data_IF_453511485969
#
_entry.id   IF_453511485969
#
_cell.length_a   1.000
_cell.length_b   1.000
_cell.length_c   1.000
_cell.angle_alpha   90.00
_cell.angle_beta   90.00
_cell.angle_gamma   90.00
#
_symmetry.space_group_name_H-M   'P 1'
#
loop_
_entity.id
_entity.type
_entity.pdbx_description
1 polymer ?
#
# COMPACT_ATOMS: atom_id res chain seq x y z
N UNK A 1 -6.61 20.64 26.51
CA UNK A 1 -6.07 20.38 25.11
C UNK A 1 -7.08 19.23 25.90
N UNK A 2 -8.46 18.96 25.28
CA UNK A 2 -9.34 17.83 25.22
C UNK A 2 -8.76 16.36 24.36
N UNK A 3 -8.33 15.23 25.15
CA UNK A 3 -8.21 14.37 24.65
C UNK A 3 -9.27 13.73 23.36
N UNK A 4 -9.38 13.65 22.56
CA UNK A 4 -10.08 12.88 21.43
C UNK A 4 -10.78 11.93 21.75
N UNK A 5 -11.86 11.49 21.57
CA UNK A 5 -12.35 10.14 21.63
C UNK A 5 -11.63 8.95 20.99
N UNK A 6 -12.26 8.00 21.41
CA UNK A 6 -11.40 6.47 20.89
C UNK A 6 -11.68 6.26 19.47
N UNK A 7 -13.33 6.66 19.19
CA UNK A 7 -13.89 6.45 17.78
C UNK A 7 -12.95 7.92 16.58
N UNK A 8 -12.87 9.17 17.04
CA UNK A 8 -11.93 9.90 16.22
C UNK A 8 -10.59 9.63 15.91
N UNK A 9 -9.86 9.07 17.25
CA UNK A 9 -8.52 8.39 17.00
C UNK A 9 -8.26 7.60 15.03
N UNK A 10 -8.87 6.86 15.51
CA UNK A 10 -8.98 5.50 14.45
C UNK A 10 -9.57 6.43 13.05
N UNK A 11 -10.51 7.58 12.74
CA UNK A 11 -10.64 7.78 12.11
C UNK A 11 -9.51 8.67 11.19
N UNK A 12 -8.36 9.02 12.24
CA UNK A 12 -7.32 9.76 11.73
C UNK A 12 -6.35 9.45 10.64
N UNK A 13 -6.53 7.74 10.72
CA UNK A 13 -5.79 7.42 9.57
C UNK A 13 -6.30 7.52 8.40
N UNK A 14 -7.62 7.99 8.16
CA UNK A 14 -8.58 8.19 7.23
C UNK A 14 -8.30 9.65 6.59
N UNK A 15 -8.15 10.24 7.65
CA UNK A 15 -8.42 11.82 7.59
C UNK A 15 -6.94 12.16 6.99
N UNK A 16 -5.74 11.26 7.52
CA UNK A 16 -4.78 11.19 7.37
C UNK A 16 -4.43 11.05 5.62
N UNK A 17 -5.06 10.11 4.89
CA UNK A 17 -5.18 9.37 4.03
C UNK A 17 -6.03 10.09 2.84
N UNK A 18 -7.21 10.88 3.17
CA UNK A 18 -7.80 11.89 2.86
C UNK A 18 -7.06 13.54 2.77
N UNK A 19 -6.56 13.74 3.84
CA UNK A 19 -5.18 15.13 3.46
C UNK A 19 -4.40 14.86 2.75
N UNK A 20 -4.07 13.66 3.14
CA UNK A 20 -2.81 13.49 1.33
C UNK A 20 -3.43 13.37 0.44
N UNK A 21 -4.43 13.02 -0.15
CA UNK A 21 -5.08 13.24 -1.45
C UNK A 21 -5.67 14.57 -1.45
N UNK A 22 -6.07 15.46 -0.62
CA UNK A 22 -6.23 17.01 -1.16
C UNK A 22 -4.50 17.43 -1.29
N UNK A 23 -3.52 17.24 -0.71
CA UNK A 23 -2.28 17.84 -0.88
C UNK A 23 -2.11 17.04 -2.41
N UNK A 24 -2.05 16.04 -2.33
CA UNK A 24 -1.47 15.77 -3.83
C UNK A 24 -2.18 16.12 -5.23
N UNK A 25 -3.30 15.68 -4.89
CA UNK A 25 -4.58 16.68 -6.50
C UNK A 25 -4.32 17.90 -6.07
N UNK A 26 -3.70 18.70 -5.49
CA UNK A 26 -3.70 20.44 -5.52
C UNK A 26 -2.20 20.77 -5.98
N UNK A 27 -1.30 19.94 -6.33
CA UNK A 27 -0.03 20.84 -6.27
C UNK A 27 0.55 20.22 -7.71
N UNK A 28 0.86 18.63 -7.88
CA UNK A 28 1.45 18.92 -9.27
C UNK A 28 1.41 17.28 -10.27
N UNK A 29 0.17 17.18 -10.70
CA UNK A 29 -0.69 16.55 -11.47
C UNK A 29 -1.49 17.21 -12.35
N UNK A 30 -1.91 18.50 -12.55
CA UNK A 30 -3.61 18.95 -13.09
C UNK A 30 -3.01 18.92 -14.71
N UNK A 31 -3.34 18.14 -15.42
CA UNK A 31 -3.27 18.32 -16.69
C UNK A 31 -2.59 16.79 -17.67
N UNK A 32 -1.70 15.37 -16.33
CA UNK A 32 -1.44 14.47 -17.09
C UNK A 32 -2.10 12.86 -17.21
N UNK A 33 -2.06 12.46 -18.12
CA UNK A 33 -2.72 10.98 -18.45
C UNK A 33 -3.06 10.44 -17.28
N UNK A 34 -1.98 10.30 -16.79
CA UNK A 34 -1.92 9.37 -15.40
C UNK A 34 -2.11 10.10 -14.40
N UNK A 35 -2.91 11.47 -14.15
CA UNK A 35 -3.06 12.14 -12.79
C UNK A 35 -4.27 10.83 -11.93
N UNK A 36 -5.56 10.83 -12.84
CA UNK A 36 -6.81 10.12 -11.98
C UNK A 36 -6.52 8.73 -11.62
N UNK A 37 -5.45 7.61 -12.70
CA UNK A 37 -4.74 6.80 -12.61
C UNK A 37 -3.86 6.78 -11.46
N UNK A 38 -3.25 7.71 -11.14
CA UNK A 38 -2.20 7.70 -10.14
C UNK A 38 -2.91 8.29 -8.65
N UNK A 39 -3.72 8.84 -8.81
CA UNK A 39 -4.32 8.98 -7.44
C UNK A 39 -4.99 8.05 -7.22
N UNK A 40 -5.82 7.13 -8.31
CA UNK A 40 -6.32 5.45 -7.84
C UNK A 40 -5.43 4.98 -6.88
N UNK A 41 -4.09 4.43 -7.57
CA UNK A 41 -3.19 3.91 -6.76
C UNK A 41 -2.90 4.43 -5.39
N UNK A 42 -2.76 5.72 -5.21
CA UNK A 42 -2.30 6.31 -3.90
C UNK A 42 -3.57 6.00 -2.94
N UNK A 43 -4.65 6.29 -3.19
CA UNK A 43 -6.00 6.58 -2.56
C UNK A 43 -5.89 4.78 -1.96
N UNK A 44 -5.63 3.49 -2.86
CA UNK A 44 -5.54 2.35 -2.63
C UNK A 44 -4.43 2.43 -1.34
N UNK A 45 -3.26 2.66 -1.71
CA UNK A 45 -2.30 2.61 -0.57
C UNK A 45 -2.44 3.08 0.57
N UNK A 46 -2.94 4.72 0.45
CA UNK A 46 -2.78 4.83 1.90
C UNK A 46 -4.40 4.33 2.70
N UNK A 47 -4.99 4.13 1.88
CA UNK A 47 -6.16 3.47 2.76
C UNK A 47 -5.78 2.01 3.49
N UNK A 48 -4.98 1.20 3.06
CA UNK A 48 -4.62 0.06 3.21
C UNK A 48 -3.46 0.34 4.73
N UNK A 49 -2.77 1.46 3.89
CA UNK A 49 -1.64 1.38 5.21
C UNK A 49 -2.28 1.98 6.87
N UNK A 50 -3.50 2.71 6.56
CA UNK A 50 -4.26 2.98 7.55
C UNK A 50 -5.65 1.99 8.21
N UNK A 51 -5.89 1.22 7.75
CA UNK A 51 -6.10 -0.25 8.00
C UNK A 51 -5.05 -1.10 9.44
N UNK A 52 -3.75 -0.75 8.76
CA UNK A 52 -2.52 -1.14 9.54
C UNK A 52 -2.33 -0.30 10.89
N UNK A 53 -2.19 1.26 10.91
CA UNK A 53 -2.23 1.87 11.46
C UNK A 53 -3.76 2.01 12.44
N UNK A 54 -4.81 1.64 11.89
CA UNK A 54 -5.94 1.20 13.18
C UNK A 54 -5.79 -0.20 13.86
N UNK A 55 -5.12 -1.08 12.84
CA UNK A 55 -4.94 -2.18 13.93
C UNK A 55 -3.77 -2.20 14.48
N UNK A 56 -2.92 -1.11 14.60
CA UNK A 56 -1.70 -1.00 15.70
C UNK A 56 -2.10 -0.05 16.90
N UNK A 57 -3.06 1.12 16.54
CA UNK A 57 -3.88 1.38 17.53
C UNK A 57 -4.73 1.31 18.16
N UNK A 58 -5.58 0.24 17.86
CA UNK A 58 -6.22 -0.32 18.55
C UNK A 58 -5.53 -1.16 19.61
N UNK A 59 -4.59 -1.95 18.67
CA UNK A 59 -3.41 -3.18 19.83
C UNK A 59 -2.84 -2.39 21.09
N UNK A 60 -2.67 -0.79 20.97
CA UNK A 60 -1.54 -0.24 21.86
C UNK A 60 -2.57 0.45 22.63
N UNK A 61 -3.35 1.11 22.30
CA UNK A 61 -4.02 2.33 23.18
C UNK A 61 -5.30 1.97 23.15
N UNK A 62 -6.44 1.27 22.48
CA UNK A 62 -8.13 1.53 22.58
C UNK A 62 -8.50 -0.06 22.09
N UNK A 63 -8.12 -0.92 22.53
CA UNK A 63 -8.40 -2.46 22.63
C UNK A 63 -9.66 -2.62 21.75
N UNK A 64 -10.82 -2.22 22.81
CA UNK A 64 -12.54 -2.24 22.90
C UNK A 64 -12.82 -1.18 21.75
N UNK A 65 -12.39 -0.71 21.16
CA UNK A 65 -12.72 0.34 19.92
C UNK A 65 -13.12 -0.35 18.92
N UNK A 66 -14.47 -0.34 18.06
CA UNK A 66 -14.84 -1.11 16.52
C UNK A 66 -14.28 0.21 15.82
N UNK A 67 -13.81 -0.76 14.86
CA UNK A 67 -13.46 -0.37 13.63
C UNK A 67 -13.67 -1.29 12.01
N UNK A 68 -14.87 -2.04 12.87
CA UNK A 68 -15.42 -2.88 11.64
C UNK A 68 -16.11 -2.01 10.48
N UNK A 69 -17.49 -1.09 10.81
CA UNK A 69 -17.82 -0.28 10.16
C UNK A 69 -16.95 0.34 8.75
N UNK A 70 -15.94 1.20 9.59
CA UNK A 70 -14.29 1.79 8.67
C UNK A 70 -13.98 1.16 8.07
N UNK A 71 -13.69 -0.16 8.24
CA UNK A 71 -12.98 -1.17 7.06
C UNK A 71 -13.88 -1.65 6.39
N UNK A 72 -15.17 -2.11 6.91
CA UNK A 72 -16.34 -2.51 5.39
C UNK A 72 -16.02 -1.50 4.84
N UNK A 73 -16.32 -0.32 4.80
CA UNK A 73 -16.44 0.63 4.02
C UNK A 73 -15.23 1.15 3.05
N UNK A 74 -14.27 1.95 3.95
CA UNK A 74 -12.73 1.78 3.27
C UNK A 74 -12.28 0.33 2.62
N UNK A 75 -12.95 -1.00 2.88
CA UNK A 75 -12.23 -2.14 1.55
C UNK A 75 -12.90 -1.86 0.48
N UNK A 76 -14.39 -1.62 0.25
CA UNK A 76 -14.98 -1.16 -1.16
C UNK A 76 -14.22 -0.08 -2.24
N UNK A 77 -13.66 0.79 -0.87
CA UNK A 77 -12.86 1.84 -2.04
C UNK A 77 -11.90 1.13 -2.30
N UNK A 78 -10.84 0.74 -1.53
CA UNK A 78 -9.64 -0.34 -2.24
C UNK A 78 -9.95 -1.10 -2.87
N UNK A 79 -11.07 -1.74 -3.00
CA UNK A 79 -10.80 -2.89 -3.69
C UNK A 79 -11.31 -2.38 -5.49
N UNK A 80 -12.04 -1.38 -5.15
CA UNK A 80 -12.40 -0.41 -6.66
C UNK A 80 -11.08 0.37 -7.25
N UNK A 81 -9.95 0.72 -6.47
CA UNK A 81 -9.23 1.44 -6.24
C UNK A 81 -7.77 0.37 -7.11
N UNK A 82 -7.46 -0.51 -6.08
CA UNK A 82 -6.45 -1.07 -6.63
C UNK A 82 -7.02 -2.38 -8.26
N UNK A 83 -8.10 -2.36 -8.90
CA UNK A 83 -8.80 -2.96 -9.94
C UNK A 83 -8.67 -1.54 -11.04
N UNK A 84 -9.19 -0.35 -10.72
CA UNK A 84 -9.40 0.78 -11.50
C UNK A 84 -7.58 1.03 -12.12
N UNK A 85 -6.85 1.40 -10.86
CA UNK A 85 -5.52 1.48 -11.29
C UNK A 85 -4.68 0.79 -12.12
N UNK A 86 -4.63 -0.52 -12.42
CA UNK A 86 -3.47 -1.15 -13.37
C UNK A 86 -4.62 -1.29 -14.43
N UNK A 87 -5.93 -1.29 -14.33
CA UNK A 87 -6.99 -1.37 -16.01
C UNK A 87 -6.35 0.05 -16.34
N UNK A 88 -6.34 1.30 -15.57
CA UNK A 88 -6.27 2.43 -16.41
C UNK A 88 -4.70 2.87 -16.74
N UNK A 89 -4.01 1.93 -16.07
CA UNK A 89 -2.45 2.08 -16.79
C UNK A 89 -2.60 1.05 -17.84
N UNK A 90 -3.05 -0.11 -17.76
CA UNK A 90 -2.93 -0.66 -19.35
C UNK A 90 -3.90 -0.25 -20.29
N UNK A 91 -5.08 0.94 -20.01
CA UNK A 91 -5.54 1.50 -21.22
C UNK A 91 -4.87 2.63 -21.66
N UNK A 92 -4.03 2.92 -20.94
CA UNK A 92 -3.31 4.23 -21.65
C UNK A 92 -2.08 3.64 -22.48
N UNK A 93 -1.33 2.82 -21.55
CA UNK A 93 -0.11 1.83 -22.72
C UNK A 93 -0.60 1.63 -23.92
N UNK A 94 -2.26 0.87 -23.85
CA UNK A 94 -2.28 0.33 -25.17
C UNK A 94 -2.97 1.49 -26.11
N UNK A 95 -3.80 2.37 -25.65
CA UNK A 95 -4.22 3.52 -26.37
C UNK A 95 -2.79 4.43 -26.98
N UNK A 96 -1.84 4.22 -26.47
CA UNK A 96 -0.57 4.88 -27.16
C UNK A 96 -0.02 4.09 -27.59
N UNK A 97 -0.46 2.80 -28.17
CA UNK A 97 0.05 2.14 -29.40
C UNK A 97 1.08 1.07 -28.44
N UNK A 98 1.54 0.71 -27.43
CA UNK A 98 2.46 0.03 -27.37
C UNK A 98 1.36 -1.80 -27.18
N UNK A 99 0.72 -1.86 -27.52
CA UNK A 99 -0.18 -2.94 -27.75
C UNK A 99 -0.53 -3.50 -25.88
N UNK A 100 -1.16 -5.04 -25.73
CA UNK A 100 -1.32 -5.39 -24.34
C UNK A 100 0.09 -6.10 -24.08
N UNK A 101 -0.55 -6.11 -22.85
CA UNK A 101 0.64 -6.54 -21.63
C UNK A 101 0.86 -8.25 -21.40
N UNK A 102 2.09 -8.95 -20.88
CA UNK A 102 3.02 -8.34 -20.55
C UNK A 102 4.01 -7.37 -21.51
N UNK A 103 4.65 -7.50 -22.74
CA UNK A 103 5.57 -6.79 -23.55
C UNK A 103 5.18 -5.47 -23.48
N UNK A 104 3.99 -4.80 -23.28
CA UNK A 104 3.51 -3.56 -23.85
C UNK A 104 4.19 -3.27 -22.42
N UNK A 105 4.23 -3.50 -21.09
CA UNK A 105 4.50 -2.66 -20.12
C UNK A 105 6.54 -2.48 -20.07
N UNK A 106 7.11 -3.81 -20.66
CA UNK A 106 8.41 -3.45 -20.91
C UNK A 106 9.05 -2.50 -22.18
N UNK A 107 8.15 -2.54 -23.07
CA UNK A 107 7.94 -1.56 -24.15
C UNK A 107 8.10 -0.02 -23.71
N UNK A 108 6.94 0.19 -22.89
CA UNK A 108 6.75 1.55 -22.05
C UNK A 108 7.17 2.29 -20.94
N UNK A 109 7.67 1.38 -19.88
CA UNK A 109 8.12 1.50 -18.80
C UNK A 109 10.11 1.28 -18.94
N UNK A 110 10.16 0.39 -19.44
CA UNK A 110 11.32 0.07 -19.79
C UNK A 110 11.84 -1.09 -18.87
N UNK A 111 12.45 -1.97 -19.32
CA UNK A 111 12.97 -3.49 -18.57
C UNK A 111 13.76 -2.89 -16.95
N UNK A 112 14.44 -2.02 -16.93
CA UNK A 112 14.40 -1.53 -15.53
C UNK A 112 13.32 -0.98 -14.45
N UNK A 113 11.84 -1.20 -15.13
CA UNK A 113 11.11 -1.03 -14.05
C UNK A 113 10.16 -1.87 -14.22
N UNK A 114 10.58 -2.90 -15.02
CA UNK A 114 9.31 -3.97 -15.00
C UNK A 114 9.21 -5.13 -14.16
N UNK A 115 10.34 -5.24 -13.18
CA UNK A 115 10.67 -5.65 -11.84
C UNK A 115 9.29 -4.91 -10.61
N UNK A 116 9.09 -3.72 -10.68
CA UNK A 116 8.26 -2.71 -9.85
C UNK A 116 7.02 -3.21 -10.33
N UNK A 117 7.14 -3.32 -12.01
CA UNK A 117 5.33 -3.42 -12.32
C UNK A 117 4.98 -4.47 -11.43
N UNK A 118 6.01 -5.88 -11.72
CA UNK A 118 5.61 -7.10 -11.74
C UNK A 118 5.18 -6.55 -10.09
N UNK A 119 5.54 -6.50 -9.10
CA UNK A 119 5.86 -6.12 -7.91
C UNK A 119 3.85 -6.28 -7.12
N UNK A 120 3.62 -4.68 -8.49
CA UNK A 120 2.16 -4.58 -8.18
C UNK A 120 1.17 -5.42 -8.90
N UNK A 121 1.51 -6.19 -9.57
CA UNK A 121 1.02 -7.29 -10.26
C UNK A 121 0.57 -8.96 -9.10
N UNK A 122 1.92 -9.11 -8.72
CA UNK A 122 1.59 -9.66 -7.71
C UNK A 122 0.70 -9.82 -7.02
N UNK A 123 1.32 -8.39 -6.40
CA UNK A 123 0.72 -8.30 -5.29
C UNK A 123 -0.94 -7.91 -5.17
N UNK A 124 -1.58 -7.39 -6.56
CA UNK A 124 -2.75 -7.24 -6.75
C UNK A 124 -3.76 -8.51 -6.83
N UNK A 125 -3.24 -9.48 -7.53
CA UNK A 125 -3.36 -11.34 -7.27
C UNK A 125 -3.50 -11.33 -6.03
N UNK A 126 -2.52 -11.25 -4.86
CA UNK A 126 -2.57 -11.61 -3.64
C UNK A 126 -4.05 -10.96 -3.17
N UNK A 127 -3.87 -9.57 -2.78
CA UNK A 127 -4.98 -8.86 -2.08
C UNK A 127 -6.61 -9.37 -2.84
N UNK A 128 -6.65 -9.44 -4.28
CA UNK A 128 -7.77 -10.23 -4.64
C UNK A 128 -8.66 -12.12 -4.19
N UNK A 129 -7.10 -12.25 -3.26
CA UNK A 129 -7.52 -14.10 -2.94
C UNK A 129 -7.59 -13.28 -1.24
N UNK A 130 -7.59 -12.03 -0.90
CA UNK A 130 -7.78 -12.16 0.17
C UNK A 130 -9.57 -11.75 0.66
N UNK A 131 -10.16 -11.55 0.01
CA UNK A 131 -11.69 -11.06 -0.65
C UNK A 131 -12.29 -12.29 -0.88
N UNK A 132 -11.93 -13.51 -1.16
CA UNK A 132 -12.35 -14.98 -1.37
C UNK A 132 -11.86 -15.50 -0.12
N UNK A 133 -10.87 -15.26 0.68
CA UNK A 133 -10.61 -16.00 1.76
C UNK A 133 -11.62 -16.80 2.91
N UNK A 134 -12.61 -16.16 2.94
CA UNK A 134 -13.49 -16.63 3.97
C UNK A 134 -14.06 -17.76 3.28
N UNK A 135 -14.07 -18.42 1.69
CA UNK A 135 -14.67 -19.00 1.96
C UNK A 135 -13.73 -20.64 1.98
N UNK A 136 -12.57 -20.45 2.32
CA UNK A 136 -11.50 -21.27 2.42
C UNK A 136 -11.18 -22.21 3.72
N UNK A 137 -10.64 -23.21 3.47
CA UNK A 137 -10.17 -23.74 5.04
C UNK A 137 -9.79 -22.66 6.12
N UNK A 138 -9.62 -23.40 7.01
CA UNK A 138 -8.52 -22.86 8.40
C UNK A 138 -6.79 -22.18 7.61
N UNK A 139 -6.01 -23.06 6.83
CA UNK A 139 -5.11 -23.00 6.72
C UNK A 139 -4.60 -22.47 5.85
N UNK A 140 -5.86 -22.54 4.36
CA UNK A 140 -5.25 -21.52 3.91
C UNK A 140 -6.08 -19.82 3.84
N UNK A 141 -6.76 -19.57 4.71
CA UNK A 141 -6.69 -18.27 5.60
C UNK A 141 -5.66 -17.93 6.54
N UNK A 142 -4.61 -18.57 6.53
CA UNK A 142 -3.66 -17.79 7.66
C UNK A 142 -3.00 -17.63 6.57
N UNK A 143 -2.52 -18.43 5.35
CA UNK A 143 -1.77 -18.40 4.63
C UNK A 143 -1.76 -16.93 3.69
N UNK A 144 -2.93 -17.11 2.83
CA UNK A 144 -3.78 -15.80 2.53
C UNK A 144 -2.87 -14.25 3.59
N UNK A 145 -3.74 -14.41 4.94
CA UNK A 145 -3.23 -12.89 5.49
C UNK A 145 -2.05 -12.78 5.81
N UNK A 146 -1.10 -14.01 5.70
CA UNK A 146 0.59 -13.43 5.62
C UNK A 146 0.93 -13.29 4.32
N UNK A 147 0.44 -13.82 3.31
CA UNK A 147 0.54 -13.32 1.85
C UNK A 147 -0.06 -11.73 1.81
N UNK A 148 -1.39 -11.98 2.52
CA UNK A 148 -1.32 -9.91 2.40
C UNK A 148 -0.54 -9.06 2.76
N UNK A 149 -0.19 -9.66 3.76
CA UNK A 149 0.76 -8.83 4.82
C UNK A 149 2.25 -8.60 3.83
N UNK A 150 2.33 -9.71 3.38
CA UNK A 150 4.19 -9.31 2.50
C UNK A 150 3.80 -8.93 0.86
N UNK A 151 2.41 -8.74 0.56
CA UNK A 151 1.69 -7.58 -0.70
C UNK A 151 1.83 -6.73 -0.57
N UNK A 152 1.52 -6.36 0.89
CA UNK A 152 1.56 -4.52 1.74
C UNK A 152 2.69 -4.05 1.34
N UNK A 153 3.92 -4.91 1.92
CA UNK A 153 5.33 -4.72 1.64
C UNK A 153 5.85 -4.39 -0.31
N UNK A 154 5.03 -5.26 -0.70
CA UNK A 154 5.76 -5.22 -2.12
C UNK A 154 4.78 -4.15 -2.83
N UNK A 155 4.12 -3.93 -2.47
CA UNK A 155 2.98 -2.61 -3.06
C UNK A 155 3.30 -1.23 -2.65
N UNK A 156 4.43 -1.45 -1.45
CA UNK A 156 4.90 -0.57 -0.93
C UNK A 156 6.48 0.20 -1.34
N UNK A 157 7.14 -0.95 -2.14
CA UNK A 157 8.28 -1.49 -3.58
C UNK A 157 7.78 -0.58 -4.55
N UNK A 158 6.82 -1.17 -4.93
CA UNK A 158 5.74 -0.65 -5.89
C UNK A 158 5.81 1.31 -6.52
N UNK A 159 4.95 1.31 -5.00
CA UNK A 159 4.79 3.02 -5.11
C UNK A 159 6.18 3.67 -4.42
N UNK A 160 7.02 3.34 -4.00
CA UNK A 160 7.91 4.01 -3.75
C UNK A 160 9.27 4.28 -5.12
N UNK A 161 9.20 3.20 -6.17
CA UNK A 161 10.06 3.27 -7.17
C UNK A 161 9.70 3.34 -8.32
N UNK A 162 8.39 3.32 -8.67
CA UNK A 162 7.29 3.63 -10.14
C UNK A 162 6.18 4.62 -9.89
N UNK A 163 6.31 5.34 -8.27
CA UNK A 163 5.23 6.50 -8.49
C UNK A 163 5.95 7.74 -9.21
N UNK A 164 4.93 7.92 -10.49
CA UNK A 164 5.41 9.31 -11.20
C UNK A 164 5.45 10.16 -10.70
N UNK A 165 4.14 10.33 -9.40
CA UNK A 165 4.27 11.05 -8.46
C UNK A 165 5.41 11.50 -7.59
N UNK A 166 6.39 11.01 -7.37
CA UNK A 166 7.78 11.10 -6.60
C UNK A 166 8.49 11.54 -7.19
N UNK A 167 8.25 12.50 -8.00
CA UNK A 167 9.23 13.38 -8.98
C UNK A 167 9.27 14.75 -7.77
N UNK A 168 8.21 15.09 -6.98
CA UNK A 168 8.38 16.00 -5.99
C UNK A 168 8.34 15.83 -5.03
N UNK A 169 9.88 16.80 -4.13
CA UNK A 169 10.22 16.35 -2.84
C UNK A 169 9.32 16.03 -2.17
N UNK A 170 8.31 16.43 -1.77
CA UNK A 170 6.93 16.53 -1.03
C UNK A 170 6.43 14.98 -0.45
N UNK A 171 6.46 14.64 -1.85
CA UNK A 171 5.69 12.92 -2.07
C UNK A 171 6.68 12.04 -1.53
N UNK A 172 7.83 12.00 -1.77
CA UNK A 172 9.02 11.56 -1.66
C UNK A 172 8.90 11.44 -0.22
N UNK A 173 9.00 12.13 0.76
CA UNK A 173 8.91 12.57 2.67
C UNK A 173 7.60 11.31 2.73
N UNK A 174 6.54 11.89 2.10
CA UNK A 174 5.41 11.28 2.34
C UNK A 174 5.47 9.71 2.48
N UNK A 175 5.74 9.87 0.82
CA UNK A 175 5.94 7.93 1.05
C UNK A 175 7.14 7.24 1.89
N UNK A 176 8.36 7.68 1.95
CA UNK A 176 9.22 7.29 3.35
C UNK A 176 8.86 7.11 4.89
N UNK A 177 7.20 8.45 5.06
CA UNK A 177 6.33 8.67 5.98
C UNK A 177 5.54 6.76 6.32
N UNK A 178 4.83 6.77 5.08
CA UNK A 178 3.86 5.56 5.15
C UNK A 178 5.13 4.30 5.15
N UNK A 179 6.31 4.25 4.51
CA UNK A 179 7.00 2.58 4.30
C UNK A 179 7.69 2.68 5.82
N UNK A 180 8.05 3.76 6.48
CA UNK A 180 8.49 3.39 7.77
C UNK A 180 7.53 2.97 8.49
N UNK A 181 6.47 3.80 8.73
CA UNK A 181 5.74 3.16 10.14
C UNK A 181 4.80 2.11 9.60
N UNK A 182 4.65 2.00 8.07
CA UNK A 182 4.29 0.39 7.83
C UNK A 182 5.17 -0.38 8.41
N UNK A 183 6.70 -0.59 7.91
CA UNK A 183 7.20 -1.30 8.34
C UNK A 183 7.46 -1.77 9.83
N UNK A 184 7.37 -0.28 10.79
CA UNK A 184 7.59 -0.55 12.03
C UNK A 184 5.97 -1.36 12.75
N UNK A 185 5.00 -0.72 12.43
CA UNK A 185 3.78 -1.76 12.27
C UNK A 185 3.74 -3.06 12.40
N UNK A 186 4.29 -3.56 11.31
CA UNK A 186 4.69 -5.04 10.81
C UNK A 186 5.63 -5.94 11.43
N UNK A 187 6.49 -4.85 12.03
CA UNK A 187 8.19 -5.22 13.43
C UNK A 187 6.61 -5.84 14.04
N UNK A 188 5.79 -5.16 14.57
CA UNK A 188 5.25 -4.92 16.22
C UNK A 188 4.05 -6.36 15.79
N UNK A 189 3.50 -6.70 14.30
CA UNK A 189 2.27 -7.23 14.42
C UNK A 189 3.40 -8.91 14.28
N UNK A 190 4.39 -8.73 13.57
CA UNK A 190 4.78 -10.58 13.45
C UNK A 190 5.47 -10.66 14.58
N UNK A 191 6.43 -9.62 15.75
CA UNK A 191 7.00 -9.57 17.44
C UNK A 191 6.36 -10.26 18.24
N UNK A 192 4.52 -9.83 17.80
CA UNK A 192 3.28 -10.95 18.57
C UNK A 192 2.63 -12.01 18.11
N UNK A 193 3.52 -12.59 17.11
CA UNK A 193 2.86 -13.80 16.18
C UNK A 193 3.37 -15.49 16.76
N UNK A 194 2.31 -15.79 17.56
CA UNK A 194 2.32 -16.85 17.91
C UNK A 194 3.36 -18.07 17.26
N UNK A 195 2.86 -18.39 16.51
CA UNK A 195 4.25 -18.60 15.50
C UNK A 195 5.58 -18.57 15.17
N UNK A 196 6.77 -19.36 15.66
CA UNK A 196 7.60 -18.70 15.85
C UNK A 196 8.59 -18.62 14.41
N UNK A 197 8.23 -19.90 13.93
CA UNK A 197 8.73 -19.97 12.07
C UNK A 197 7.73 -18.55 11.42
N UNK A 198 6.99 -18.13 11.71
CA UNK A 198 6.24 -17.14 10.47
C UNK A 198 6.48 -16.02 11.53
N UNK A 199 7.15 -15.61 12.71
CA UNK A 199 7.66 -14.63 13.06
C UNK A 199 9.17 -14.37 13.05
N UNK A 200 10.04 -14.94 12.45
CA UNK A 200 10.73 -15.04 12.52
C UNK A 200 11.20 -14.53 10.53
N UNK A 201 10.16 -15.16 9.93
CA UNK A 201 9.85 -14.97 8.29
C UNK A 201 9.82 -13.51 8.61
N UNK A 202 8.69 -13.14 8.91
CA UNK A 202 8.15 -12.11 9.14
C UNK A 202 9.23 -10.75 9.40
N UNK A 203 9.68 -11.27 10.47
CA UNK A 203 10.86 -10.29 11.19
C UNK A 203 12.19 -9.79 9.91
N UNK A 204 12.34 -10.79 9.20
CA UNK A 204 13.07 -10.83 8.38
C UNK A 204 13.10 -9.98 6.90
N UNK A 205 11.94 -10.24 7.04
CA UNK A 205 11.45 -9.60 5.70
C UNK A 205 10.83 -8.10 6.39
N UNK A 206 10.79 -7.66 7.07
CA UNK A 206 10.74 -6.32 8.50
C UNK A 206 11.71 -6.10 8.07
N UNK A 207 12.98 -6.28 8.51
CA UNK A 207 14.59 -6.28 8.43
C UNK A 207 14.74 -5.74 6.75
N UNK A 208 14.58 -6.21 6.03
CA UNK A 208 14.68 -6.37 4.65
C UNK A 208 14.29 -5.08 4.01
N UNK A 209 12.97 -4.87 4.49
CA UNK A 209 12.58 -3.85 3.93
C UNK A 209 13.00 -2.26 4.54
N UNK A 210 12.99 -2.01 5.80
CA UNK A 210 13.71 -1.28 6.09
C UNK A 210 15.78 -0.90 5.52
N UNK A 211 16.11 -2.09 5.47
CA UNK A 211 17.34 -1.78 4.42
C UNK A 211 17.05 -1.07 3.55
N UNK A 212 16.23 -1.50 2.48
CA UNK A 212 15.75 -1.28 1.26
C UNK A 212 15.47 0.41 1.21
N UNK A 213 14.19 0.59 2.16
CA UNK A 213 14.00 1.94 2.57
C UNK A 213 14.89 3.12 2.90
N UNK A 214 16.18 2.40 3.62
CA UNK A 214 17.09 3.39 3.97
C UNK A 214 18.01 3.40 2.87
N UNK A 215 18.23 2.26 2.00
CA UNK A 215 19.12 2.32 0.77
C UNK A 215 18.70 3.74 -0.07
N UNK A 216 17.58 3.71 -0.64
CA UNK A 216 16.41 4.86 -1.39
C UNK A 216 16.68 5.73 -0.82
N UNK A 217 16.50 6.12 0.19
CA UNK A 217 16.64 7.45 1.00
C UNK A 217 17.78 8.26 1.03
N UNK A 218 19.07 7.55 1.19
CA UNK A 218 20.55 7.87 0.95
C UNK A 218 20.53 8.37 -0.43
N UNK A 219 20.37 7.27 -1.43
CA UNK A 219 20.62 7.83 -2.69
C UNK A 219 19.75 8.87 -2.92
N UNK A 220 18.51 8.95 -2.54
CA UNK A 220 17.35 10.77 -3.27
C UNK A 220 18.18 11.64 -2.36
N UNK A 221 19.07 11.75 -1.33
CA UNK A 221 19.90 12.71 -0.80
C UNK A 221 21.15 13.19 -1.57
N UNK A 222 21.81 12.52 -2.40
CA UNK A 222 22.43 12.61 -3.02
C UNK A 222 21.99 12.83 -4.58
#
# INVERSE_FOLDING_TARGET
>A
MKMLKPPQILYIGVYTALIIWVLVASSSLRGSEFFAISALGLTAYSLMWAHYFNGFIRGVFFPESNTKTLYKITKYFVFFAIIAHPLGVSYVVTSSGFGIPPMSYIRYFGLGNFLYVALGMVSLLIFLSFDLKSKLNKKYQIIVEHLSNFAMLMITFHALLLGYVLQDNRYRIFFYFLAITLTLMMARLYAKEKSKTISIVGLILVAISLSVVSIIILRSSQ
#
